data_IF_375591585542
#
_entry.id   IF_375591585542
#
_cell.length_a   1.000
_cell.length_b   1.000
_cell.length_c   1.000
_cell.angle_alpha   90.00
_cell.angle_beta   90.00
_cell.angle_gamma   90.00
#
_symmetry.space_group_name_H-M   'P 1'
#
loop_
_entity.id
_entity.type
_entity.pdbx_description
1 polymer ?
#
# COMPACT_ATOMS: atom_id res chain seq x y z
N UNK A 1 49.62 33.77 -9.39
CA UNK A 1 48.75 34.12 -9.55
C UNK A 1 47.51 32.44 -9.84
N UNK A 2 47.09 32.03 -8.65
CA UNK A 2 46.53 30.73 -8.57
C UNK A 2 44.82 31.16 -8.40
N UNK A 3 43.74 31.25 -9.51
CA UNK A 3 42.85 30.90 -9.79
C UNK A 3 42.28 29.56 -9.30
N UNK A 4 41.70 29.05 -8.59
CA UNK A 4 41.11 27.98 -7.98
C UNK A 4 39.85 28.22 -8.60
N UNK A 5 39.87 27.63 -9.40
CA UNK A 5 37.99 27.23 -10.02
C UNK A 5 37.74 26.19 -8.45
N UNK A 6 36.56 26.84 -7.67
CA UNK A 6 35.68 26.18 -7.42
C UNK A 6 34.49 25.40 -7.88
N UNK A 7 35.01 24.19 -8.23
CA UNK A 7 33.91 23.01 -8.48
C UNK A 7 32.51 23.36 -8.00
N UNK A 8 31.77 24.02 -8.33
CA UNK A 8 30.49 24.04 -7.43
C UNK A 8 30.07 22.49 -7.52
N UNK A 9 29.74 21.75 -6.43
CA UNK A 9 29.19 20.61 -6.17
C UNK A 9 27.34 20.72 -6.33
N UNK A 10 27.34 19.92 -7.96
CA UNK A 10 26.06 20.30 -8.32
C UNK A 10 25.32 19.54 -7.30
N UNK A 11 24.71 20.64 -6.71
CA UNK A 11 23.13 20.31 -5.67
C UNK A 11 22.33 19.48 -6.45
N UNK A 12 22.05 18.40 -5.57
CA UNK A 12 21.19 17.16 -6.18
C UNK A 12 20.18 17.73 -6.09
N UNK A 13 19.24 17.98 -6.97
CA UNK A 13 17.60 18.41 -7.29
C UNK A 13 16.97 17.92 -6.84
N UNK A 14 16.45 17.86 -5.96
CA UNK A 14 14.93 16.81 -5.27
C UNK A 14 13.84 16.53 -6.28
N UNK A 15 13.92 15.18 -6.55
CA UNK A 15 12.75 14.11 -7.10
C UNK A 15 12.06 14.00 -7.00
N UNK A 16 10.70 14.31 -7.05
CA UNK A 16 9.43 13.03 -6.40
C UNK A 16 8.52 12.35 -8.00
N UNK A 17 8.19 11.30 -7.23
CA UNK A 17 7.27 10.83 -8.01
C UNK A 17 6.62 9.60 -7.29
N UNK A 18 5.39 9.39 -7.76
CA UNK A 18 4.35 8.74 -7.57
C UNK A 18 4.06 7.16 -7.88
N UNK A 19 4.06 6.30 -7.00
CA UNK A 19 4.27 4.87 -7.09
C UNK A 19 2.71 4.50 -7.78
N UNK A 20 1.88 5.33 -8.18
CA UNK A 20 0.46 4.92 -8.95
C UNK A 20 0.63 5.79 -10.26
N UNK A 21 1.69 6.65 -10.56
CA UNK A 21 1.99 7.43 -11.53
C UNK A 21 1.21 9.23 -11.44
N UNK A 22 1.54 9.26 -12.34
CA UNK A 22 0.67 11.38 -12.41
C UNK A 22 -0.67 11.57 -12.34
N UNK A 23 -1.33 10.66 -12.75
CA UNK A 23 -3.26 10.68 -13.08
C UNK A 23 -3.62 9.31 -11.74
N UNK A 24 -4.33 10.14 -11.05
CA UNK A 24 -5.37 9.46 -10.16
C UNK A 24 -6.57 9.67 -9.84
N UNK A 25 -7.31 8.58 -9.68
CA UNK A 25 -8.87 8.90 -9.34
C UNK A 25 -9.29 9.31 -8.13
N UNK A 26 -9.97 10.36 -7.81
CA UNK A 26 -10.82 10.57 -7.11
C UNK A 26 -10.83 9.05 -5.77
N UNK A 27 -10.85 9.19 -4.63
CA UNK A 27 -10.42 8.67 -3.67
C UNK A 27 -8.96 7.85 -3.80
N UNK A 28 -8.06 8.19 -4.90
CA UNK A 28 -7.14 7.11 -4.38
C UNK A 28 -5.79 7.97 -3.32
N UNK A 29 -4.92 7.15 -2.99
CA UNK A 29 -4.17 7.45 -2.05
C UNK A 29 -2.84 6.80 -2.91
N UNK A 30 -1.55 7.52 -2.96
CA UNK A 30 -0.38 6.81 -4.25
C UNK A 30 0.50 7.76 -2.73
N UNK A 31 1.39 6.51 -2.42
CA UNK A 31 2.95 6.59 -2.15
C UNK A 31 3.78 7.84 -2.65
N UNK A 32 4.21 8.43 -2.15
CA UNK A 32 5.69 9.52 -3.06
C UNK A 32 6.72 9.01 -2.98
N UNK A 33 7.45 8.91 -3.61
CA UNK A 33 8.67 8.61 -3.57
C UNK A 33 9.62 9.66 -4.00
N UNK A 34 10.51 10.30 -2.97
CA UNK A 34 11.49 11.54 -2.82
C UNK A 34 13.03 11.23 -2.79
N UNK A 35 14.00 11.93 -3.33
CA UNK A 35 15.18 11.49 -3.65
C UNK A 35 15.70 12.78 -3.98
N UNK A 36 17.04 13.11 -3.14
CA UNK A 36 17.61 13.04 -1.46
C UNK A 36 16.47 13.02 -0.54
N UNK A 37 16.23 12.32 0.43
CA UNK A 37 14.91 12.69 1.48
C UNK A 37 15.18 13.13 2.53
N UNK A 38 16.71 13.43 2.83
CA UNK A 38 16.97 13.73 3.77
C UNK A 38 17.45 15.25 3.82
N UNK A 39 17.51 15.82 2.91
CA UNK A 39 17.14 17.16 2.56
C UNK A 39 15.93 17.85 2.90
N UNK A 40 14.54 16.78 2.23
CA UNK A 40 13.21 17.71 2.82
C UNK A 40 12.32 17.71 3.92
N UNK A 41 12.41 18.58 3.91
CA UNK A 41 11.19 19.29 5.49
C UNK A 41 10.14 18.61 5.07
N UNK A 42 9.45 18.75 4.30
CA UNK A 42 7.80 18.87 3.99
C UNK A 42 8.37 18.75 2.38
N UNK A 43 6.52 17.87 2.40
CA UNK A 43 6.16 18.01 0.62
C UNK A 43 4.81 18.82 0.74
N UNK A 44 4.22 19.45 0.06
CA UNK A 44 3.63 20.55 0.10
C UNK A 44 2.68 20.12 -1.46
N UNK A 45 1.41 20.46 -1.52
CA UNK A 45 0.39 20.32 -2.77
C UNK A 45 0.16 21.69 -2.79
N UNK A 46 0.35 22.21 -4.16
CA UNK A 46 -0.46 23.75 -4.68
C UNK A 46 -1.80 24.14 -4.46
N UNK A 47 -2.39 22.66 -4.57
CA UNK A 47 -3.99 23.14 -4.17
C UNK A 47 -4.52 21.36 -3.81
N UNK A 48 -4.27 21.12 -1.81
CA UNK A 48 -4.89 20.76 -1.58
C UNK A 48 -6.27 20.10 -1.45
N UNK A 49 -7.15 20.93 -1.73
CA UNK A 49 -8.58 20.65 -2.04
C UNK A 49 -8.39 19.34 -3.22
N UNK A 50 -7.64 19.65 -4.29
CA UNK A 50 -7.56 18.57 -5.59
C UNK A 50 -6.95 17.71 -4.55
N UNK A 51 -5.91 17.65 -4.29
CA UNK A 51 -4.80 16.60 -4.17
C UNK A 51 -4.00 16.77 -3.15
N UNK A 52 -4.40 16.38 -2.03
CA UNK A 52 -4.11 16.69 -0.32
C UNK A 52 -2.11 15.54 -0.19
N UNK A 53 -1.31 16.42 0.68
CA UNK A 53 0.12 15.37 0.98
C UNK A 53 -0.44 15.36 2.55
N UNK A 54 0.06 14.36 2.86
CA UNK A 54 -0.15 13.30 4.02
C UNK A 54 1.38 12.83 4.37
N UNK A 55 1.63 12.72 6.23
CA UNK A 55 2.79 11.76 6.25
C UNK A 55 1.75 10.61 6.63
N UNK A 56 1.83 9.18 6.55
CA UNK A 56 1.45 7.97 6.74
C UNK A 56 2.83 6.92 7.10
N UNK A 57 2.64 6.95 8.60
CA UNK A 57 3.60 5.72 9.06
C UNK A 57 5.23 6.04 8.38
N UNK A 58 5.23 7.50 8.72
CA UNK A 58 6.39 7.94 8.35
C UNK A 58 7.09 8.33 6.79
N UNK A 59 5.66 7.87 6.04
CA UNK A 59 5.42 7.54 4.06
C UNK A 59 4.88 8.62 3.72
N UNK A 60 5.71 9.29 2.94
CA UNK A 60 4.49 10.94 1.89
C UNK A 60 3.38 10.42 1.42
N UNK A 61 2.42 10.53 0.97
CA UNK A 61 1.06 9.88 0.63
C UNK A 61 0.44 11.31 -0.21
N UNK A 62 0.26 11.07 -1.11
CA UNK A 62 -0.79 12.25 -2.07
C UNK A 62 -2.22 11.37 -1.76
N UNK A 63 -3.18 12.16 -1.52
CA UNK A 63 -4.60 11.49 -1.53
C UNK A 63 -5.41 12.53 -2.42
N UNK A 64 -5.90 11.90 -3.39
CA UNK A 64 -6.69 12.56 -4.63
C UNK A 64 -7.98 12.61 -3.80
N UNK A 65 -8.40 14.00 -3.83
CA UNK A 65 -10.20 14.15 -3.25
C UNK A 65 -10.73 14.82 -4.38
N UNK A 66 -10.70 15.81 -5.25
CA UNK A 66 -11.40 16.04 -6.29
C UNK A 66 -10.83 15.84 -7.78
N UNK A 67 -11.33 16.05 -8.25
CA UNK A 67 -11.15 16.73 -10.16
C UNK A 67 -10.34 17.72 -9.97
N UNK A 68 -9.16 17.66 -10.94
CA UNK A 68 -8.60 18.87 -10.80
C UNK A 68 -6.97 18.33 -11.47
N UNK A 69 -5.67 19.48 -10.99
CA UNK A 69 -4.51 19.20 -11.39
C UNK A 69 -3.83 19.96 -9.90
N UNK A 70 -3.06 19.49 -9.86
CA UNK A 70 -2.09 19.89 -8.46
C UNK A 70 -0.66 19.45 -8.62
N UNK A 71 0.43 20.55 -8.06
CA UNK A 71 2.09 20.34 -8.44
C UNK A 71 2.02 19.89 -6.61
N UNK A 72 3.02 18.51 -6.39
CA UNK A 72 3.23 18.53 -5.29
C UNK A 72 4.74 18.46 -5.73
N UNK A 73 5.65 19.86 -4.65
CA UNK A 73 7.00 20.17 -4.16
C UNK A 73 7.85 19.97 -2.92
N UNK A 74 8.86 20.03 -2.68
CA UNK A 74 9.86 19.71 -1.52
C UNK A 74 10.17 21.08 -1.02
N UNK A 75 9.76 21.08 0.18
CA UNK A 75 10.15 22.31 0.95
C UNK A 75 11.70 21.92 1.60
N UNK A 76 12.82 22.65 1.51
CA UNK A 76 14.29 22.39 1.60
C UNK A 76 14.74 23.44 2.57
N UNK A 77 16.07 23.26 3.16
CA UNK A 77 16.22 24.55 4.00
C UNK A 77 16.71 25.54 2.53
N UNK A 78 16.81 25.18 0.93
CA UNK A 78 17.25 26.21 0.75
C UNK A 78 16.15 26.50 -0.56
N UNK A 79 15.26 26.28 -0.30
CA UNK A 79 13.99 26.65 -0.82
C UNK A 79 13.02 25.48 -1.67
N UNK A 80 12.27 26.29 -2.16
CA UNK A 80 11.52 25.00 -3.28
C UNK A 80 12.10 24.28 -3.72
N UNK A 81 12.03 23.03 -4.02
CA UNK A 81 12.93 21.86 -4.61
C UNK A 81 11.81 21.03 -5.39
N UNK A 82 11.77 20.37 -6.89
CA UNK A 82 11.27 19.10 -6.92
C UNK A 82 9.79 19.89 -7.90
N UNK A 83 9.11 18.76 -9.13
CA UNK A 83 8.10 19.20 -9.17
C UNK A 83 7.43 18.18 -9.82
N UNK A 84 6.10 17.70 -9.27
CA UNK A 84 5.35 16.75 -9.50
C UNK A 84 4.13 16.85 -10.01
N UNK A 85 4.01 16.95 -11.27
CA UNK A 85 2.19 17.14 -11.40
C UNK A 85 1.07 16.33 -11.23
N UNK A 86 0.52 15.96 -10.55
CA UNK A 86 -0.93 15.40 -10.13
C UNK A 86 -2.24 15.48 -10.99
N UNK A 87 -2.81 14.55 -11.50
CA UNK A 87 -3.92 15.31 -12.81
C UNK A 87 -4.51 14.11 -11.73
N UNK A 88 -5.82 14.66 -11.30
CA UNK A 88 -6.92 13.77 -10.47
C UNK A 88 -7.98 13.94 -11.69
N UNK A 89 -8.63 12.80 -11.99
CA UNK A 89 -9.99 12.64 -12.62
C UNK A 89 -10.66 11.39 -12.17
N UNK A 90 -11.89 11.74 -12.67
CA UNK A 90 -13.36 11.16 -11.91
C UNK A 90 -14.06 11.95 -11.31
N UNK A 91 -15.17 11.36 -10.73
CA UNK A 91 -16.15 12.41 -9.57
C UNK A 91 -15.61 11.64 -8.41
N UNK A 92 -16.63 13.06 -7.53
CA UNK A 92 -16.38 12.68 -6.10
C UNK A 92 -17.08 11.51 -5.70
N UNK A 93 -16.66 10.48 -4.93
CA UNK A 93 -17.79 8.92 -5.07
C UNK A 93 -17.43 7.89 -5.61
N UNK A 94 -16.49 8.17 -7.23
CA UNK A 94 -16.60 7.50 -8.13
C UNK A 94 -15.81 6.18 -7.30
N UNK A 95 -15.34 5.51 -6.91
CA UNK A 95 -14.55 4.15 -6.90
C UNK A 95 -14.10 3.67 -7.95
N UNK A 96 -12.89 3.79 -8.39
CA UNK A 96 -11.82 2.94 -9.17
C UNK A 96 -11.90 1.82 -9.29
N UNK A 97 -12.62 1.19 -10.16
CA UNK A 97 -13.18 -0.43 -10.24
C UNK A 97 -11.67 -0.84 -10.65
N UNK A 98 -10.46 -1.21 -9.66
CA UNK A 98 -9.41 -1.66 -9.55
C UNK A 98 -9.65 -3.27 -9.43
N UNK A 99 -10.50 -3.27 -8.78
CA UNK A 99 -11.14 -5.50 -8.96
C UNK A 99 -11.46 -5.95 -9.87
N UNK A 100 -11.94 -5.51 -11.35
CA UNK A 100 -11.72 -6.13 -12.57
C UNK A 100 -10.84 -6.10 -13.59
N UNK A 101 -10.21 -5.18 -13.52
CA UNK A 101 -8.64 -4.91 -14.01
C UNK A 101 -7.14 -6.15 -13.54
N UNK A 102 -8.16 -6.99 -13.09
CA UNK A 102 -7.03 -7.99 -12.65
C UNK A 102 -6.90 -9.04 -13.86
N UNK A 103 -5.17 -9.12 -14.04
CA UNK A 103 -4.90 -10.11 -15.00
C UNK A 103 -5.64 -11.35 -15.06
N UNK A 104 -5.96 -11.79 -13.94
CA UNK A 104 -6.49 -13.28 -14.17
C UNK A 104 -8.31 -12.57 -13.41
N UNK A 105 -9.28 -13.04 -14.03
CA UNK A 105 -10.84 -13.63 -14.36
C UNK A 105 -11.36 -13.44 -12.87
N UNK A 106 -10.42 -14.68 -12.03
CA UNK A 106 -11.31 -14.85 -10.46
C UNK A 106 -9.39 -15.16 -9.52
N UNK A 107 -9.41 -14.35 -8.35
CA UNK A 107 -8.47 -14.52 -7.75
C UNK A 107 -9.47 -15.28 -6.58
N UNK A 108 -9.87 -15.98 -6.25
CA UNK A 108 -10.56 -16.55 -5.18
C UNK A 108 -10.27 -17.81 -4.69
N UNK A 109 -9.79 -18.79 -5.78
CA UNK A 109 -8.99 -19.49 -5.14
C UNK A 109 -6.80 -19.52 -4.68
N UNK A 110 -6.78 -18.49 -5.49
CA UNK A 110 -5.26 -18.02 -5.42
C UNK A 110 -5.69 -17.49 -3.85
N UNK A 111 -6.56 -16.70 -3.39
CA UNK A 111 -6.75 -16.49 -1.95
C UNK A 111 -7.24 -17.65 -1.24
N UNK A 112 -7.64 -18.30 -1.40
CA UNK A 112 -8.06 -19.97 -0.51
C UNK A 112 -6.74 -20.45 -0.59
N UNK A 113 -5.79 -20.54 -1.29
CA UNK A 113 -4.35 -20.97 -1.25
C UNK A 113 -3.65 -20.30 -0.29
N UNK A 114 -3.50 -18.97 -0.16
CA UNK A 114 -2.88 -18.52 1.04
C UNK A 114 -3.50 -18.91 2.06
N UNK A 115 -4.79 -18.64 2.41
CA UNK A 115 -5.44 -19.08 3.66
C UNK A 115 -4.79 -20.71 3.96
N UNK A 116 -4.75 -21.19 3.30
CA UNK A 116 -4.25 -22.65 3.44
C UNK A 116 -3.17 -23.28 3.82
N UNK A 117 -2.15 -22.08 3.12
CA UNK A 117 -0.47 -22.02 3.25
C UNK A 117 -0.20 -21.52 5.09
N UNK A 118 -1.27 -19.97 5.16
CA UNK A 118 -0.97 -19.88 6.28
C UNK A 118 -1.66 -20.26 7.93
N UNK A 119 -2.48 -21.01 7.42
CA UNK A 119 -3.27 -22.53 8.36
C UNK A 119 -1.97 -23.52 8.56
N UNK A 120 -1.52 -23.87 7.67
CA UNK A 120 -0.29 -24.78 8.05
C UNK A 120 1.13 -23.98 8.38
N UNK A 121 1.64 -22.78 8.06
CA UNK A 121 2.73 -22.21 9.06
C UNK A 121 2.21 -22.06 10.22
N UNK A 122 0.79 -21.89 10.84
CA UNK A 122 0.21 -21.78 12.31
C UNK A 122 0.21 -23.05 12.73
N UNK A 123 -0.04 -24.34 12.15
CA UNK A 123 0.67 -25.47 12.54
C UNK A 123 1.44 -26.02 13.59
N UNK A 124 2.40 -25.54 12.03
CA UNK A 124 3.94 -25.82 12.20
C UNK A 124 4.55 -25.15 13.70
N UNK A 125 3.92 -24.13 13.82
CA UNK A 125 4.15 -23.27 15.16
C UNK A 125 2.82 -24.28 16.68
N UNK A 126 2.69 -25.02 16.25
CA UNK A 126 1.64 -25.32 17.33
C UNK A 126 0.20 -24.79 17.84
N UNK A 127 0.15 -24.08 16.56
CA UNK A 127 -1.28 -22.74 16.70
C UNK A 127 -2.34 -23.26 16.30
N UNK A 128 -3.40 -23.52 16.92
CA UNK A 128 -4.95 -23.34 16.13
C UNK A 128 -5.17 -22.67 14.99
N UNK A 129 -5.75 -23.78 14.34
CA UNK A 129 -6.46 -22.87 12.84
C UNK A 129 -7.00 -21.76 13.11
N UNK A 130 -7.05 -20.91 12.34
CA UNK A 130 -8.04 -19.89 12.07
C UNK A 130 -8.75 -19.51 11.25
N UNK A 131 -9.90 -19.73 11.15
CA UNK A 131 -10.91 -19.50 9.95
C UNK A 131 -11.05 -18.47 9.15
N UNK A 132 -11.39 -18.50 7.41
CA UNK A 132 -11.47 -17.20 6.79
C UNK A 132 -13.07 -16.86 7.28
N UNK A 133 -12.60 -15.23 7.72
CA UNK A 133 -14.04 -14.43 8.44
C UNK A 133 -14.34 -13.95 7.30
N UNK A 134 -15.62 -13.77 6.43
CA UNK A 134 -16.13 -12.78 5.32
C UNK A 134 -16.31 -11.55 5.40
N UNK A 135 -16.27 -11.32 6.26
CA UNK A 135 -16.15 -9.30 7.02
C UNK A 135 -14.26 -9.14 6.16
N UNK A 136 -13.64 -10.13 6.91
CA UNK A 136 -12.06 -9.35 6.76
C UNK A 136 -11.48 -10.33 5.37
N UNK A 137 -12.19 -11.13 4.48
CA UNK A 137 -11.96 -11.41 3.60
C UNK A 137 -12.31 -10.80 2.21
N UNK A 138 -13.54 -10.19 2.45
CA UNK A 138 -14.00 -8.84 1.97
C UNK A 138 -13.32 -7.53 1.98
N UNK A 139 -12.98 -7.33 3.54
CA UNK A 139 -11.97 -6.12 3.43
C UNK A 139 -10.96 -6.29 2.78
N UNK A 140 -10.06 -7.19 3.06
CA UNK A 140 -8.78 -7.66 2.11
C UNK A 140 -8.81 -6.90 1.40
N UNK A 141 -10.06 -7.75 0.55
CA UNK A 141 -10.30 -7.95 -1.28
C UNK A 141 -10.14 -6.32 -1.63
N UNK A 142 -11.29 -5.47 -0.68
CA UNK A 142 -11.55 -4.12 -0.56
C UNK A 142 -9.85 -3.47 -0.90
N UNK A 143 -9.57 -3.71 0.34
CA UNK A 143 -7.87 -2.92 0.50
C UNK A 143 -6.88 -3.27 -0.38
N UNK A 144 -7.22 -4.89 -0.90
CA UNK A 144 -5.92 -4.74 -2.51
C UNK A 144 -6.03 -4.10 -3.25
N UNK A 145 -7.90 -3.80 -4.09
CA UNK A 145 -7.78 -3.07 -4.73
C UNK A 145 -7.42 -1.37 -4.84
N UNK A 146 -6.70 -0.93 -3.92
CA UNK A 146 -6.55 0.38 -3.68
C UNK A 146 -4.75 0.15 -3.90
N UNK A 147 -4.09 -0.95 -3.70
CA UNK A 147 -2.64 -1.12 -4.31
C UNK A 147 -1.39 -0.80 -3.16
N UNK A 148 -1.90 -0.16 -2.19
CA UNK A 148 -0.92 0.21 -1.42
C UNK A 148 0.39 -0.63 -1.07
N UNK A 149 1.53 0.12 -1.17
CA UNK A 149 2.59 -0.44 -0.93
C UNK A 149 3.16 -0.45 0.56
N UNK A 150 2.63 0.36 1.35
CA UNK A 150 2.55 0.33 2.90
C UNK A 150 1.29 0.32 3.73
N UNK A 151 1.43 0.27 5.02
CA UNK A 151 0.52 0.73 5.92
C UNK A 151 0.11 1.48 5.99
N UNK A 152 -1.25 1.96 6.03
CA UNK A 152 -2.24 3.01 6.33
C UNK A 152 -3.38 2.39 7.29
N UNK A 153 -2.97 2.55 8.55
CA UNK A 153 -3.34 1.80 9.31
C UNK A 153 -4.89 2.78 9.83
N UNK A 154 -5.31 3.62 9.53
CA UNK A 154 -6.34 4.25 9.39
C UNK A 154 -7.05 3.98 8.33
N UNK A 155 -6.98 4.18 6.96
CA UNK A 155 -7.55 3.15 5.92
C UNK A 155 -8.37 1.63 5.99
N UNK A 156 -6.80 1.06 6.60
CA UNK A 156 -7.46 -0.50 7.20
C UNK A 156 -8.43 -0.36 8.01
N UNK A 157 -8.04 0.39 9.34
CA UNK A 157 -9.31 0.24 10.20
C UNK A 157 -10.58 0.61 9.99
N UNK A 158 -11.24 1.71 8.90
CA UNK A 158 -11.70 2.14 8.35
C UNK A 158 -12.77 1.27 7.47
N UNK A 159 -11.72 0.45 6.56
CA UNK A 159 -12.10 -0.51 5.71
C UNK A 159 -13.16 -2.02 6.61
N UNK A 160 -11.91 -2.48 7.44
CA UNK A 160 -12.44 -3.42 8.31
C UNK A 160 -13.58 -3.01 8.98
N UNK A 161 -14.20 -2.21 9.79
CA UNK A 161 -15.05 -1.56 10.29
C UNK A 161 -16.02 -1.72 9.24
N UNK A 162 -15.84 -0.79 7.92
CA UNK A 162 -17.19 -1.01 7.02
C UNK A 162 -17.65 -2.00 6.41
N UNK A 163 -16.81 -3.38 6.40
CA UNK A 163 -17.27 -4.52 6.31
C UNK A 163 -17.47 -5.54 6.95
N UNK A 164 -17.61 -4.65 8.79
CA UNK A 164 -18.28 -5.53 9.60
C UNK A 164 -17.84 -6.15 10.65
N UNK A 165 -16.32 -6.13 10.59
CA UNK A 165 -15.28 -6.33 11.49
C UNK A 165 -15.04 -5.78 12.57
N UNK A 166 -15.43 -5.92 13.82
CA UNK A 166 -15.65 -4.47 15.10
C UNK A 166 -14.69 -5.26 15.98
N UNK A 167 -13.24 -6.02 15.78
CA UNK A 167 -12.31 -6.58 16.56
C UNK A 167 -11.05 -5.77 15.82
N UNK A 168 -10.02 -6.20 16.98
CA UNK A 168 -8.59 -5.85 16.70
C UNK A 168 -8.08 -6.97 15.63
N UNK A 169 -7.04 -6.20 14.71
CA UNK A 169 -6.40 -7.10 13.81
C UNK A 169 -4.80 -6.57 13.72
N UNK A 170 -4.18 -7.57 13.00
CA UNK A 170 -2.57 -7.51 11.90
C UNK A 170 -3.04 -7.34 10.63
N UNK A 171 -2.33 -6.73 10.10
CA UNK A 171 -2.33 -6.47 8.27
C UNK A 171 -0.82 -6.95 8.00
N UNK A 172 -0.56 -7.69 6.99
CA UNK A 172 0.47 -8.16 6.54
C UNK A 172 0.22 -7.66 4.74
N UNK A 173 1.33 -7.05 4.01
CA UNK A 173 0.87 -6.98 2.73
C UNK A 173 2.61 -7.46 2.16
N UNK A 174 2.54 -7.62 0.64
CA UNK A 174 3.49 -7.84 0.19
C UNK A 174 3.18 -7.85 -1.46
N UNK A 175 4.29 -6.99 -2.09
CA UNK A 175 4.08 -6.63 -3.23
C UNK A 175 5.41 -6.95 -4.35
N UNK A 176 4.85 -7.66 -5.24
CA UNK A 176 5.82 -8.58 -6.26
C UNK A 176 5.58 -8.56 -7.17
N UNK A 177 6.33 -8.73 -8.72
CA UNK A 177 6.19 -8.84 -10.24
C UNK A 177 6.84 -10.11 -10.61
N UNK A 178 6.39 -10.64 -11.74
CA UNK A 178 7.02 -11.60 -12.79
C UNK A 178 6.26 -13.06 -12.16
N UNK A 179 5.34 -12.94 -11.56
CA UNK A 179 4.85 -14.67 -10.58
C UNK A 179 3.30 -14.96 -12.04
N UNK A 180 3.48 -16.23 -12.20
CA UNK A 180 2.29 -16.33 -12.25
C UNK A 180 1.01 -16.90 -11.31
N UNK A 181 -0.12 -17.04 -11.60
CA UNK A 181 -0.92 -16.34 -10.44
C UNK A 181 -1.15 -18.13 -9.67
N UNK A 182 -0.67 -19.24 -10.03
CA UNK A 182 -0.45 -20.41 -9.64
C UNK A 182 0.97 -20.20 -8.54
N UNK A 183 1.88 -19.08 -8.60
CA UNK A 183 2.70 -19.28 -7.79
C UNK A 183 2.81 -17.96 -6.83
N UNK A 184 2.01 -17.51 -6.97
CA UNK A 184 1.35 -16.35 -6.06
C UNK A 184 0.77 -16.73 -4.56
N UNK A 185 0.23 -17.90 -4.34
CA UNK A 185 0.20 -18.50 -2.97
C UNK A 185 1.44 -18.61 -2.10
N UNK A 186 2.30 -19.47 -2.72
CA UNK A 186 4.07 -19.64 -2.18
C UNK A 186 4.75 -18.50 -1.61
N UNK A 187 4.62 -17.47 -2.60
CA UNK A 187 5.63 -16.45 -2.92
C UNK A 187 4.87 -15.10 -1.77
N UNK A 188 4.03 -14.98 -1.97
CA UNK A 188 3.26 -14.17 -0.55
C UNK A 188 3.62 -14.58 0.37
N UNK A 189 3.38 -16.16 0.90
CA UNK A 189 3.28 -16.68 2.31
C UNK A 189 4.91 -16.71 2.53
N UNK A 190 5.94 -16.96 1.45
CA UNK A 190 7.28 -16.87 1.70
C UNK A 190 7.57 -15.55 2.03
N UNK A 191 7.44 -14.63 1.81
CA UNK A 191 7.67 -13.01 2.05
C UNK A 191 7.21 -12.86 3.05
N UNK A 192 6.19 -13.48 3.88
CA UNK A 192 5.43 -13.03 5.50
C UNK A 192 6.30 -14.00 6.12
N UNK A 193 7.12 -15.11 5.99
CA UNK A 193 7.37 -15.82 6.89
C UNK A 193 8.97 -15.62 7.14
N UNK A 194 9.25 -15.02 6.17
CA UNK A 194 11.00 -14.69 5.91
C UNK A 194 11.30 -12.59 6.54
N UNK A 195 10.09 -12.31 6.73
CA UNK A 195 10.11 -11.15 7.39
C UNK A 195 9.14 -11.12 8.94
N UNK A 196 10.65 -10.80 9.87
CA UNK A 196 10.27 -11.47 11.36
C UNK A 196 8.80 -10.35 11.77
N UNK A 197 8.08 -9.40 11.45
CA UNK A 197 7.34 -8.33 12.13
C UNK A 197 5.86 -9.28 11.48
N UNK A 198 5.79 -9.78 10.43
CA UNK A 198 4.87 -10.18 9.20
C UNK A 198 4.76 -11.61 9.96
N UNK A 199 5.94 -12.19 9.84
CA UNK A 199 5.66 -13.62 10.57
C UNK A 199 5.03 -13.90 11.65
N UNK A 200 5.48 -12.66 12.97
CA UNK A 200 4.75 -12.56 14.18
C UNK A 200 3.29 -12.43 14.19
N UNK A 201 2.85 -11.54 13.24
CA UNK A 201 1.33 -11.42 13.04
C UNK A 201 0.69 -12.70 12.82
N UNK A 202 1.40 -13.69 11.25
CA UNK A 202 0.66 -14.76 11.41
C UNK A 202 0.54 -15.63 12.37
N UNK A 203 1.68 -15.84 13.07
CA UNK A 203 1.62 -16.36 14.10
C UNK A 203 1.15 -16.27 15.77
N UNK A 204 0.22 -15.17 15.88
CA UNK A 204 -0.13 -14.26 16.77
C UNK A 204 -1.04 -15.45 17.39
N UNK A 205 -0.41 -16.27 18.44
CA UNK A 205 -1.73 -16.98 19.47
C UNK A 205 -3.02 -16.74 19.69
N UNK A 206 -3.34 -15.46 19.92
CA UNK A 206 -4.53 -14.49 20.15
C UNK A 206 -5.64 -14.78 18.57
N UNK A 207 -4.81 -14.64 17.26
CA UNK A 207 -5.60 -14.98 15.95
C UNK A 207 -6.73 -16.05 15.84
N UNK A 208 -7.87 -15.82 15.82
CA UNK A 208 -8.98 -16.70 15.62
C UNK A 208 -9.42 -16.24 13.97
N UNK A 209 -9.28 -15.37 13.08
CA UNK A 209 -9.39 -15.32 11.91
C UNK A 209 -8.97 -14.93 11.09
N UNK A 210 -8.90 -15.07 9.75
CA UNK A 210 -8.33 -14.45 8.70
C UNK A 210 -8.76 -14.08 7.48
N UNK A 211 -8.64 -12.67 6.89
CA UNK A 211 -9.11 -12.66 5.30
C UNK A 211 -7.65 -12.61 4.33
N UNK A 212 -7.90 -12.74 3.16
CA UNK A 212 -7.10 -12.29 2.14
C UNK A 212 -7.58 -11.80 1.12
N UNK A 213 -6.91 -10.96 0.89
CA UNK A 213 -6.87 -9.87 -0.30
C UNK A 213 -5.62 -10.11 -1.65
N UNK A 214 -6.12 -10.45 -3.01
CA UNK A 214 -5.07 -10.26 -3.76
C UNK A 214 -5.46 -9.44 -4.55
N UNK A 215 -4.94 -8.68 -5.46
CA UNK A 215 -5.23 -8.08 -6.84
C UNK A 215 -3.90 -8.13 -7.88
N UNK A 216 -3.74 -8.41 -9.14
CA UNK A 216 -3.07 -8.27 -10.06
C UNK A 216 -3.40 -7.18 -10.90
N UNK A 217 -2.43 -6.00 -11.28
CA UNK A 217 -2.47 -5.11 -12.00
C UNK A 217 -1.25 -4.47 -12.48
N UNK A 218 -1.02 -4.57 -14.16
CA UNK A 218 0.05 -4.43 -15.13
C UNK A 218 1.34 -5.36 -14.37
N UNK A 219 0.95 -6.52 -14.45
CA UNK A 219 1.91 -7.55 -13.75
C UNK A 219 2.42 -7.68 -12.80
N UNK A 220 2.11 -6.36 -11.43
CA UNK A 220 2.30 -5.98 -10.26
C UNK A 220 0.90 -7.58 -9.53
N UNK A 221 1.63 -7.87 -8.49
CA UNK A 221 0.68 -8.20 -7.60
C UNK A 221 0.66 -7.58 -6.53
N UNK A 222 -0.43 -7.46 -6.00
CA UNK A 222 -0.82 -7.08 -4.80
C UNK A 222 -1.19 -8.20 -3.66
N UNK A 223 -0.71 -8.85 -2.60
CA UNK A 223 -1.27 -9.60 -1.44
C UNK A 223 -1.38 -8.75 -0.55
N UNK A 224 -2.85 -9.28 0.54
CA UNK A 224 -2.73 -8.56 2.13
C UNK A 224 -3.25 -9.81 2.50
N UNK A 225 -3.03 -9.66 4.09
CA UNK A 225 -3.96 -10.92 4.96
C UNK A 225 -3.88 -9.72 5.86
N UNK A 226 -5.16 -9.74 6.26
CA UNK A 226 -5.72 -9.54 7.49
C UNK A 226 -5.60 -10.58 8.58
N UNK A 227 -5.75 -10.63 10.00
CA UNK A 227 -5.31 -11.39 10.68
C UNK A 227 -6.17 -10.83 12.10
N UNK A 228 -7.34 -11.64 12.19
CA UNK A 228 -7.79 -11.07 13.20
C UNK A 228 -8.14 -11.53 14.56
N UNK A 229 -8.74 -10.71 15.85
CA UNK A 229 -8.54 -11.37 17.06
C UNK A 229 -9.92 -10.92 17.83
N UNK A 230 -10.74 -11.59 17.95
CA UNK A 230 -11.68 -11.20 18.20
C UNK A 230 -12.14 -11.38 20.24
N UNK A 231 -10.78 -12.21 20.49
CA UNK A 231 -10.43 -11.85 22.13
C UNK A 231 -10.23 -11.10 22.95
#
# INVERSE_FOLDING_TARGET
>A
IDQGTSAGADEATVSISSYKGNVLEVGTRSGLMVYPSDTVLELVSSNPDVLAVEQIAGNWVAVAKSPGSARVFAVTADGEQGNLTVTVSGAVGDRPDFGTGTDYADNLEVRKEILALVTQVRQEYGLSTAPAEQSLMDAAQDYATRRNTWHDSQEECELVLAHGYPHGFNCNLTVFTGAAPEEVPRIAVNNWVNSPGHLRAMIDPKADSLGVGVVRHEGVTYCYLFVGMSS
#
